data_IF_944757838940
#
_entry.id   IF_944757838940
#
_cell.length_a   1.000
_cell.length_b   1.000
_cell.length_c   1.000
_cell.angle_alpha   90.00
_cell.angle_beta   90.00
_cell.angle_gamma   90.00
#
_symmetry.space_group_name_H-M   'P 1'
#
loop_
_entity.id
_entity.type
_entity.pdbx_description
1 polymer ?
#
# COMPACT_ATOMS: atom_id res chain seq x y z
N UNK A 1 14.56 1.08 16.48
CA UNK A 1 15.10 2.77 16.78
C UNK A 1 15.36 3.16 14.38
N UNK A 2 14.96 4.01 14.01
CA UNK A 2 14.99 4.26 12.72
C UNK A 2 16.48 4.73 12.54
N UNK A 3 16.61 3.77 11.70
CA UNK A 3 17.99 3.53 10.43
C UNK A 3 17.45 3.37 9.30
N UNK A 4 18.91 4.20 8.70
CA UNK A 4 18.96 4.16 6.90
C UNK A 4 18.05 2.19 6.65
N UNK A 5 19.32 1.66 6.71
CA UNK A 5 18.67 0.41 6.48
C UNK A 5 17.11 0.04 6.58
N UNK A 6 16.84 0.56 8.16
CA UNK A 6 15.29 -0.08 8.08
C UNK A 6 14.14 0.53 8.24
N UNK A 7 14.43 1.55 7.03
CA UNK A 7 13.71 2.55 6.44
C UNK A 7 13.54 1.75 4.53
N UNK A 8 14.99 1.72 4.72
CA UNK A 8 14.99 1.19 2.64
C UNK A 8 14.45 -0.10 2.44
N UNK A 9 14.96 -0.84 3.64
CA UNK A 9 14.12 -2.26 3.22
C UNK A 9 12.91 -2.74 3.20
N UNK A 10 12.15 -2.28 4.32
CA UNK A 10 10.46 -2.36 3.96
C UNK A 10 10.30 -1.19 3.03
N UNK A 11 10.64 -0.39 3.00
CA UNK A 11 10.25 0.50 1.46
C UNK A 11 10.46 0.01 0.16
N UNK A 12 11.26 -0.71 0.12
CA UNK A 12 11.83 -1.29 -1.45
C UNK A 12 10.37 -2.58 -1.44
N UNK A 13 10.64 -3.07 -0.47
CA UNK A 13 9.01 -4.32 -0.94
C UNK A 13 8.01 -3.69 -0.50
N UNK A 14 7.41 -2.64 0.21
CA UNK A 14 6.08 -1.77 -0.05
C UNK A 14 5.94 -1.20 -1.93
N UNK A 15 7.15 -0.50 -2.39
CA UNK A 15 7.70 0.49 -3.67
C UNK A 15 7.17 -0.95 -4.67
N UNK A 16 7.94 -1.75 -4.41
CA UNK A 16 7.81 -2.42 -5.57
C UNK A 16 6.36 -3.82 -5.54
N UNK A 17 6.16 -3.83 -4.67
CA UNK A 17 4.65 -4.22 -4.71
C UNK A 17 3.43 -3.38 -5.12
N UNK A 18 3.76 -2.78 -4.66
CA UNK A 18 3.18 -1.37 -5.09
C UNK A 18 2.87 -1.11 -6.41
N UNK A 19 3.78 -0.86 -6.66
CA UNK A 19 4.22 -0.76 -8.43
C UNK A 19 3.57 -1.49 -9.38
N UNK A 20 3.35 -2.99 -8.93
CA UNK A 20 3.48 -4.79 -9.15
C UNK A 20 1.77 -4.52 -9.49
N UNK A 21 1.57 -4.14 -8.30
CA UNK A 21 -0.23 -4.22 -8.04
C UNK A 21 -0.89 -3.37 -8.87
N UNK A 22 -0.39 -2.10 -8.86
CA UNK A 22 -1.06 -0.63 -9.75
C UNK A 22 -1.15 -1.29 -11.29
N UNK A 23 0.09 -1.36 -11.54
CA UNK A 23 0.87 -2.20 -13.67
C UNK A 23 -0.75 -3.34 -13.44
N UNK A 24 -0.44 -4.25 -13.01
CA UNK A 24 -1.47 -5.59 -12.93
C UNK A 24 -2.64 -5.11 -12.86
N UNK A 25 -3.53 -4.48 -11.84
CA UNK A 25 -4.53 -3.74 -11.98
C UNK A 25 -5.27 -3.07 -12.88
N UNK A 26 -4.46 -2.28 -13.58
CA UNK A 26 -4.24 -1.33 -14.56
C UNK A 26 -4.31 -2.48 -16.07
N UNK A 27 -3.39 -3.26 -16.50
CA UNK A 27 -3.75 -4.18 -17.33
C UNK A 27 -4.41 -4.94 -17.31
N UNK A 28 -4.76 -5.81 -16.30
CA UNK A 28 -6.07 -6.45 -16.32
C UNK A 28 -7.19 -5.94 -16.85
N UNK A 29 -7.74 -4.42 -15.87
CA UNK A 29 -8.58 -3.54 -16.53
C UNK A 29 -8.71 -3.63 -17.97
N UNK A 30 -7.89 -2.87 -18.46
CA UNK A 30 -8.09 -2.70 -19.91
C UNK A 30 -8.05 -3.32 -20.66
N UNK A 31 -7.23 -5.17 -20.38
CA UNK A 31 -7.78 -6.25 -21.18
C UNK A 31 -9.71 -6.66 -21.33
N UNK A 32 -9.58 -6.36 -20.05
CA UNK A 32 -11.32 -6.93 -19.82
C UNK A 32 -11.90 -6.13 -18.85
N UNK A 33 -12.47 -4.99 -19.05
CA UNK A 33 -13.41 -4.35 -18.17
C UNK A 33 -14.14 -5.09 -17.74
N UNK A 34 -15.09 -5.84 -18.22
CA UNK A 34 -16.29 -6.28 -17.84
C UNK A 34 -15.89 -7.40 -16.77
N UNK A 35 -14.77 -8.18 -16.91
CA UNK A 35 -14.31 -9.35 -16.10
C UNK A 35 -13.59 -9.26 -14.94
N UNK A 36 -12.98 -7.58 -14.66
CA UNK A 36 -12.35 -6.94 -13.79
C UNK A 36 -12.77 -7.35 -12.15
N UNK A 37 -11.85 -8.35 -11.70
CA UNK A 37 -12.21 -8.16 -10.37
C UNK A 37 -10.83 -7.72 -9.35
N UNK A 38 -10.65 -6.97 -8.78
CA UNK A 38 -9.86 -6.19 -7.63
C UNK A 38 -9.43 -7.96 -6.74
N UNK A 39 -7.89 -8.28 -6.52
CA UNK A 39 -7.26 -8.97 -6.75
C UNK A 39 -6.18 -8.73 -5.28
N UNK A 40 -5.94 -9.10 -3.60
CA UNK A 40 -4.99 -8.61 -2.96
C UNK A 40 -3.26 -8.94 -3.40
N UNK A 41 -3.30 -9.89 -4.50
CA UNK A 41 -1.78 -9.93 -5.22
C UNK A 41 -2.09 -10.54 -6.53
N UNK A 42 -1.08 -10.42 -7.11
CA UNK A 42 -1.17 -10.22 -8.78
C UNK A 42 0.06 -11.63 -9.44
N UNK A 43 -0.61 -12.19 -9.88
CA UNK A 43 0.38 -13.11 -10.69
C UNK A 43 0.94 -13.15 -11.98
N UNK A 44 2.46 -13.54 -11.90
CA UNK A 44 3.26 -13.41 -12.85
C UNK A 44 2.96 -14.13 -14.03
N UNK A 45 2.57 -13.37 -15.22
CA UNK A 45 1.59 -14.04 -16.22
C UNK A 45 3.18 -14.51 -17.02
N UNK A 46 4.06 -14.21 -16.91
CA UNK A 46 5.31 -15.31 -17.51
C UNK A 46 5.29 -16.83 -17.22
N UNK A 47 4.64 -16.75 -15.78
CA UNK A 47 5.00 -18.34 -15.33
C UNK A 47 4.27 -19.21 -14.83
N UNK A 48 4.10 -20.51 -15.07
CA UNK A 48 3.25 -21.02 -15.21
C UNK A 48 3.14 -22.37 -13.86
N UNK A 49 1.82 -22.62 -13.16
CA UNK A 49 1.74 -23.70 -12.30
C UNK A 49 1.87 -23.22 -11.09
N UNK A 50 2.94 -23.47 -9.96
CA UNK A 50 3.21 -22.88 -8.74
C UNK A 50 3.93 -21.61 -8.72
N UNK A 51 4.72 -21.70 -9.87
CA UNK A 51 5.33 -20.24 -9.52
C UNK A 51 4.91 -19.12 -10.11
N UNK A 52 3.83 -19.10 -10.21
CA UNK A 52 2.99 -17.65 -10.38
C UNK A 52 2.73 -16.86 -9.62
N UNK A 53 2.45 -17.74 -8.26
CA UNK A 53 2.79 -17.00 -6.90
C UNK A 53 4.59 -16.81 -7.12
N UNK A 54 5.03 -16.35 -7.63
CA UNK A 54 6.38 -15.29 -7.10
C UNK A 54 5.84 -15.03 -6.29
N UNK A 55 5.52 -13.42 -6.06
CA UNK A 55 5.14 -12.32 -5.31
C UNK A 55 4.87 -12.47 -4.36
N UNK A 56 4.24 -13.96 -3.80
CA UNK A 56 3.61 -14.52 -2.45
C UNK A 56 4.89 -15.18 -2.01
N UNK A 57 5.37 -15.95 -2.81
CA UNK A 57 6.84 -16.52 -2.42
C UNK A 57 7.81 -15.37 -1.99
N UNK A 58 7.92 -14.42 -2.61
CA UNK A 58 8.81 -13.17 -1.99
C UNK A 58 8.64 -12.57 -0.64
N UNK A 59 7.16 -12.24 -0.95
CA UNK A 59 6.71 -11.90 0.85
C UNK A 59 7.18 -13.01 1.54
N UNK A 60 6.60 -14.04 1.30
CA UNK A 60 6.54 -14.67 2.78
C UNK A 60 8.31 -15.17 3.16
N UNK A 61 8.71 -15.08 2.33
CA UNK A 61 10.43 -15.82 2.60
C UNK A 61 10.86 -13.55 3.49
N UNK A 62 10.61 -12.92 2.49
CA UNK A 62 11.22 -11.36 2.75
C UNK A 62 10.60 -11.28 4.32
N UNK A 63 9.92 -11.06 4.43
CA UNK A 63 8.64 -10.89 5.83
C UNK A 63 8.88 -12.19 7.24
N UNK A 64 9.23 -13.56 6.72
CA UNK A 64 9.88 -14.26 7.55
C UNK A 64 11.11 -14.12 7.88
N UNK A 65 12.30 -13.57 6.70
CA UNK A 65 13.49 -12.89 7.46
C UNK A 65 13.65 -12.56 7.70
N UNK A 66 12.90 -10.88 7.74
CA UNK A 66 12.73 -9.94 8.46
C UNK A 66 12.65 -10.05 9.79
N UNK A 67 11.37 -10.68 9.75
CA UNK A 67 10.83 -11.28 11.23
C UNK A 67 12.08 -11.83 12.36
N UNK A 68 12.78 -12.78 11.82
CA UNK A 68 13.87 -13.50 11.92
C UNK A 68 14.52 -12.98 12.75
N UNK A 69 15.20 -11.55 11.65
CA UNK A 69 16.31 -10.74 12.17
C UNK A 69 15.98 -10.05 13.18
N UNK A 70 14.75 -9.27 13.49
CA UNK A 70 14.25 -8.19 14.32
C UNK A 70 14.48 -9.26 15.58
N UNK A 71 13.69 -10.13 15.54
CA UNK A 71 13.54 -11.24 16.75
C UNK A 71 14.50 -11.55 17.50
N UNK A 72 15.88 -12.30 16.35
CA UNK A 72 16.75 -12.96 16.77
C UNK A 72 17.91 -12.68 17.02
N UNK A 73 18.32 -11.40 15.88
CA UNK A 73 19.34 -11.28 15.69
C UNK A 73 19.50 -9.67 16.11
N UNK A 74 18.76 -9.33 15.72
CA UNK A 74 18.51 -7.72 16.84
C UNK A 74 18.76 -7.37 18.15
N UNK A 75 17.98 -8.87 18.80
CA UNK A 75 17.82 -8.36 20.69
C UNK A 75 19.31 -9.36 20.62
N UNK A 76 19.79 -9.77 19.75
CA UNK A 76 21.57 -10.77 19.95
C UNK A 76 20.61 -12.12 21.07
N UNK A 77 20.22 -12.75 21.29
CA UNK A 77 18.84 -13.37 21.71
C UNK A 77 19.18 -13.12 22.81
N UNK A 78 19.46 -12.28 23.32
CA UNK A 78 18.81 -11.87 24.92
C UNK A 78 17.28 -11.02 25.51
N UNK A 79 16.73 -12.65 25.23
CA UNK A 79 15.14 -11.82 25.38
C UNK A 79 14.68 -11.68 26.90
N UNK A 80 15.23 -11.88 27.82
CA UNK A 80 15.22 -11.33 29.21
C UNK A 80 16.59 -11.24 30.22
N UNK A 81 16.70 -10.06 31.13
CA UNK A 81 17.76 -9.46 31.78
C UNK A 81 17.24 -9.26 33.24
N UNK A 82 17.88 -10.16 34.25
CA UNK A 82 17.67 -10.11 35.56
C UNK A 82 15.81 -10.29 35.56
N UNK A 83 15.48 -11.65 35.05
CA UNK A 83 13.95 -12.29 34.70
C UNK A 83 12.99 -11.64 34.67
N UNK A 84 13.55 -9.99 33.90
CA UNK A 84 12.50 -9.43 32.78
C UNK A 84 13.03 -9.80 31.31
N UNK A 85 11.84 -8.89 30.56
CA UNK A 85 12.17 -8.29 29.47
C UNK A 85 13.21 -7.78 29.06
N UNK A 86 13.92 -7.59 27.84
CA UNK A 86 15.27 -6.82 27.96
C UNK A 86 14.54 -5.68 27.06
N UNK A 87 14.30 -4.51 28.16
CA UNK A 87 13.91 -3.17 27.87
C UNK A 87 15.03 -2.61 26.56
N UNK A 88 15.62 -2.76 26.08
CA UNK A 88 16.97 -2.43 25.15
C UNK A 88 16.73 -2.81 23.80
N UNK A 89 15.40 -3.96 23.76
CA UNK A 89 15.39 -4.58 22.38
C UNK A 89 13.37 -4.81 22.16
N UNK A 90 12.89 -3.52 23.23
CA UNK A 90 11.10 -3.56 23.41
C UNK A 90 11.08 -3.13 21.56
N UNK A 91 11.77 -2.61 21.28
CA UNK A 91 11.20 -1.95 19.59
C UNK A 91 11.19 -3.28 18.45
N UNK A 92 12.52 -4.27 19.20
CA UNK A 92 12.94 -5.44 18.05
C UNK A 92 11.54 -6.08 18.05
N UNK A 93 11.24 -6.32 19.03
CA UNK A 93 10.39 -7.04 19.92
C UNK A 93 8.62 -6.95 19.05
N UNK A 94 8.37 -5.50 19.10
CA UNK A 94 7.38 -4.67 18.43
C UNK A 94 7.29 -4.73 16.99
N UNK A 95 8.68 -4.16 16.19
CA UNK A 95 8.37 -5.00 14.78
C UNK A 95 8.46 -6.58 14.15
N UNK A 96 9.14 -7.56 15.43
CA UNK A 96 8.99 -9.03 15.07
C UNK A 96 7.44 -9.19 15.16
N UNK A 97 6.51 -8.55 15.95
CA UNK A 97 4.73 -8.93 16.01
C UNK A 97 4.31 -8.27 14.97
N UNK A 98 5.05 -6.86 14.00
CA UNK A 98 3.91 -6.33 13.10
C UNK A 98 4.35 -7.14 11.91
N UNK A 99 5.66 -7.35 11.69
CA UNK A 99 6.39 -9.08 10.45
C UNK A 99 5.62 -9.77 10.36
N UNK A 100 5.17 -10.45 11.69
CA UNK A 100 4.57 -11.60 11.93
C UNK A 100 2.97 -11.67 11.52
N UNK A 101 1.92 -10.63 11.38
CA UNK A 101 0.74 -10.11 10.82
C UNK A 101 1.22 -9.97 9.57
N UNK A 102 2.35 -9.47 8.30
CA UNK A 102 2.49 -9.82 7.22
C UNK A 102 2.95 -10.90 7.11
N UNK A 103 3.73 -11.80 7.71
CA UNK A 103 4.24 -13.14 7.23
C UNK A 103 2.36 -14.08 7.06
N UNK A 104 1.95 -13.77 8.43
CA UNK A 104 0.70 -14.47 8.23
C UNK A 104 -0.73 -14.24 7.29
N UNK A 105 -0.49 -13.07 7.20
CA UNK A 105 -1.44 -12.73 5.60
C UNK A 105 -1.08 -13.42 4.30
N UNK A 106 0.69 -13.47 4.35
CA UNK A 106 1.13 -14.17 3.11
C UNK A 106 0.66 -15.48 2.76
N UNK A 107 0.73 -16.45 4.40
CA UNK A 107 0.29 -17.58 4.42
C UNK A 107 -1.32 -17.73 4.11
N UNK A 108 -2.22 -17.06 4.54
CA UNK A 108 -3.85 -17.32 4.52
C UNK A 108 -3.84 -17.11 2.85
N UNK A 109 -3.27 -16.16 2.12
CA UNK A 109 -3.58 -16.23 0.62
C UNK A 109 -2.99 -17.42 0.00
N UNK A 110 -1.73 -17.15 -0.05
CA UNK A 110 -1.09 -18.80 -0.63
C UNK A 110 -2.12 -20.13 0.27
N UNK A 111 -2.52 -20.64 1.30
CA UNK A 111 -3.44 -21.50 1.78
C UNK A 111 -5.06 -21.07 1.08
N UNK A 112 -5.24 -20.01 0.75
CA UNK A 112 -6.53 -19.88 -0.10
C UNK A 112 -6.21 -20.14 -1.53
N UNK A 113 -5.47 -19.98 -2.20
CA UNK A 113 -4.76 -19.95 -3.63
C UNK A 113 -4.28 -21.03 -3.79
N UNK A 114 -3.72 -21.74 -3.27
CA UNK A 114 -3.25 -23.55 -3.67
C UNK A 114 -4.11 -24.07 -2.87
N UNK A 115 -4.95 -24.23 -2.56
CA UNK A 115 -5.24 -25.15 -1.12
C UNK A 115 -7.26 -25.32 -1.27
N UNK A 116 -7.84 -26.69 -1.29
CA UNK A 116 -8.90 -26.42 -1.02
C UNK A 116 -9.42 -26.06 0.32
N UNK A 117 -8.86 -25.85 1.47
CA UNK A 117 -8.75 -25.91 2.75
C UNK A 117 -9.24 -24.50 3.32
N UNK A 118 -8.82 -23.58 2.85
CA UNK A 118 -9.32 -22.63 3.26
C UNK A 118 -9.68 -21.11 1.49
N UNK A 119 -10.91 -22.05 1.50
CA UNK A 119 -11.68 -20.82 -0.13
C UNK A 119 -12.31 -19.42 0.33
N UNK A 120 -11.12 -18.79 0.62
CA UNK A 120 -11.69 -17.26 1.10
C UNK A 120 -12.50 -16.24 -0.08
N UNK A 121 -13.43 -15.55 -0.15
CA UNK A 121 -13.41 -14.94 -1.12
C UNK A 121 -12.52 -13.38 -0.82
N UNK A 122 -12.35 -13.03 -1.89
CA UNK A 122 -11.37 -12.18 -2.42
C UNK A 122 -11.67 -11.33 -1.62
N UNK A 123 -12.26 -10.38 -1.31
CA UNK A 123 -12.63 -9.41 -0.21
C UNK A 123 -12.58 -9.59 1.64
N UNK A 124 -12.82 -11.38 1.15
CA UNK A 124 -11.80 -11.61 3.24
C UNK A 124 -10.19 -11.96 2.43
N UNK A 125 -9.88 -12.12 2.12
CA UNK A 125 -8.28 -11.51 1.74
C UNK A 125 -7.84 -10.17 1.88
N UNK A 126 -8.52 -9.29 1.23
CA UNK A 126 -8.54 -7.88 1.52
C UNK A 126 -8.70 -7.17 2.89
N UNK A 127 -9.78 -7.71 3.66
CA UNK A 127 -9.97 -7.74 5.22
C UNK A 127 -8.49 -8.37 5.66
N UNK A 128 -7.89 -9.02 5.38
CA UNK A 128 -6.91 -10.10 6.34
C UNK A 128 -5.19 -8.57 5.83
N UNK A 129 -5.23 -8.36 4.63
CA UNK A 129 -4.82 -7.47 4.45
C UNK A 129 -4.78 -6.16 5.15
N UNK A 130 -5.85 -5.57 5.60
CA UNK A 130 -6.39 -4.64 6.08
C UNK A 130 -6.08 -4.35 7.58
N UNK A 131 -5.92 -5.61 8.41
CA UNK A 131 -5.37 -5.93 9.63
C UNK A 131 -3.80 -6.39 9.69
N UNK A 132 -3.23 -6.46 8.33
CA UNK A 132 -1.29 -6.33 8.68
C UNK A 132 -1.51 -5.42 8.97
N UNK A 133 -1.87 -4.53 7.85
CA UNK A 133 -1.91 -2.96 8.21
C UNK A 133 -2.21 -2.10 9.14
N UNK A 134 -3.37 -2.85 10.09
CA UNK A 134 -4.14 -2.21 11.02
C UNK A 134 -2.72 -2.38 12.45
N UNK A 135 -2.04 -3.86 12.28
CA UNK A 135 -1.07 -3.90 13.12
C UNK A 135 0.30 -3.06 12.69
N UNK A 136 0.35 -2.64 11.78
CA UNK A 136 1.87 -1.91 11.04
C UNK A 136 1.34 -0.38 11.58
N UNK A 137 0.18 0.46 11.19
CA UNK A 137 -0.63 1.65 12.13
C UNK A 137 -0.06 1.66 13.12
N UNK A 138 -1.00 0.64 14.33
CA UNK A 138 -0.64 0.59 15.15
C UNK A 138 0.64 1.00 16.00
N UNK A 139 1.73 0.37 15.44
CA UNK A 139 2.56 0.15 16.09
C UNK A 139 3.37 1.62 15.63
N UNK A 140 3.35 1.94 14.59
CA UNK A 140 4.21 3.28 14.05
C UNK A 140 3.43 4.53 14.93
N UNK A 141 2.00 4.37 14.77
CA UNK A 141 1.35 5.65 15.92
C UNK A 141 2.37 5.48 16.86
N UNK A 142 1.82 4.78 17.44
CA UNK A 142 2.35 4.67 19.07
C UNK A 142 3.79 5.09 18.89
N UNK A 143 5.12 4.37 18.19
CA UNK A 143 6.48 4.81 17.47
C UNK A 143 6.56 6.23 17.68
N UNK A 144 5.75 6.73 16.34
CA UNK A 144 5.43 8.01 16.18
C UNK A 144 5.44 9.21 17.37
N UNK A 145 4.59 8.70 18.31
CA UNK A 145 4.63 9.78 19.53
C UNK A 145 5.53 9.60 20.75
N UNK A 146 6.34 8.81 20.22
CA UNK A 146 7.84 9.13 21.04
C UNK A 146 8.69 9.83 20.38
N UNK A 147 8.68 9.97 19.14
CA UNK A 147 8.94 11.43 18.09
C UNK A 147 8.76 12.46 18.54
N UNK A 148 9.88 13.51 18.03
CA UNK A 148 9.63 14.84 18.11
C UNK A 148 9.75 16.02 17.17
N UNK A 149 9.26 16.96 16.71
CA UNK A 149 9.95 17.45 15.22
C UNK A 149 9.75 17.07 14.36
N UNK A 150 11.32 17.43 13.66
CA UNK A 150 11.55 16.88 12.18
C UNK A 150 11.01 15.01 11.90
N UNK A 151 11.93 14.46 12.74
CA UNK A 151 11.37 13.06 13.09
C UNK A 151 10.01 12.54 13.07
N UNK A 152 9.28 12.93 14.01
CA UNK A 152 7.97 13.24 14.57
C UNK A 152 7.06 13.31 13.23
N UNK A 153 7.10 14.23 12.79
CA UNK A 153 6.42 14.67 10.89
C UNK A 153 6.93 13.72 10.10
N UNK A 154 8.01 13.28 10.01
CA UNK A 154 7.81 12.39 8.78
C UNK A 154 7.30 10.99 9.03
N UNK A 155 7.79 10.65 10.81
CA UNK A 155 6.76 9.29 11.03
C UNK A 155 4.86 9.20 11.08
N UNK A 156 4.98 10.68 11.14
CA UNK A 156 3.28 10.71 11.35
C UNK A 156 2.28 10.89 9.90
N UNK A 157 3.20 11.74 9.20
CA UNK A 157 3.14 11.14 7.67
C UNK A 157 2.92 10.28 7.18
N UNK A 158 4.31 8.97 7.09
CA UNK A 158 3.95 7.35 7.45
C UNK A 158 2.69 6.87 7.84
N UNK A 159 2.38 7.21 9.24
CA UNK A 159 1.19 6.26 9.85
C UNK A 159 0.00 7.11 9.16
N UNK A 160 -0.31 8.32 8.68
CA UNK A 160 -1.20 8.74 7.46
C UNK A 160 -1.41 7.64 6.22
N UNK A 161 -0.24 7.47 5.71
CA UNK A 161 -0.18 6.73 4.59
C UNK A 161 -0.33 5.47 4.29
N UNK A 162 -0.42 4.75 5.72
CA UNK A 162 -0.73 3.35 6.32
C UNK A 162 -1.96 3.33 6.45
N UNK A 163 -2.10 4.14 6.94
CA UNK A 163 -3.82 4.66 7.34
C UNK A 163 -4.72 4.58 6.16
N UNK A 164 -4.37 5.27 4.99
CA UNK A 164 -4.68 5.39 3.49
C UNK A 164 -4.32 3.86 2.54
N UNK A 165 -3.70 3.49 3.32
CA UNK A 165 -3.48 1.73 2.72
C UNK A 165 -4.58 0.81 3.07
N UNK A 166 -4.97 0.83 4.56
CA UNK A 166 -6.38 0.49 5.30
C UNK A 166 -7.05 0.65 4.60
N UNK A 167 -7.32 1.77 4.35
CA UNK A 167 -8.88 2.97 4.13
C UNK A 167 -9.26 1.79 2.82
N UNK A 168 -8.20 1.71 1.83
CA UNK A 168 -8.40 1.36 0.27
C UNK A 168 -8.20 -0.18 0.32
N UNK A 169 -7.64 -0.76 0.94
CA UNK A 169 -7.98 -2.12 0.95
C UNK A 169 -9.28 -3.21 1.54
N UNK A 170 -9.62 -1.83 2.31
CA UNK A 170 -11.48 -1.94 2.92
C UNK A 170 -12.47 -1.86 2.05
N UNK A 171 -11.72 -0.47 1.01
CA UNK A 171 -12.60 -0.16 -0.19
C UNK A 171 -12.58 -1.47 -1.32
N UNK A 172 -11.56 -2.22 -1.63
CA UNK A 172 -11.39 -2.90 -2.37
C UNK A 172 -11.60 -4.18 -1.98
N UNK A 173 -12.19 -4.37 -0.53
CA UNK A 173 -12.76 -6.04 -0.08
C UNK A 173 -14.56 -5.32 -0.19
N UNK A 174 -14.95 -4.28 -0.05
CA UNK A 174 -16.57 -4.16 -0.20
C UNK A 174 -17.23 -3.36 -1.55
N UNK A 175 -15.61 -3.52 -2.68
CA UNK A 175 -16.25 -3.08 -3.73
C UNK A 175 -15.17 -3.62 -4.97
N UNK A 176 -15.47 -5.11 -4.88
CA UNK A 176 -14.41 -5.83 -5.59
C UNK A 176 -14.16 -5.58 -6.87
N UNK A 177 -15.55 -5.26 -8.07
CA UNK A 177 -15.55 -5.01 -9.02
C UNK A 177 -15.12 -3.56 -9.65
N UNK A 178 -14.50 -2.99 -8.53
CA UNK A 178 -14.63 -1.64 -8.49
C UNK A 178 -12.92 -1.22 -8.98
N UNK A 179 -12.10 -0.77 -10.16
CA UNK A 179 -11.06 -0.21 -10.72
C UNK A 179 -10.65 0.55 -9.91
N UNK A 180 -10.96 1.34 -9.71
CA UNK A 180 -10.55 2.54 -8.98
C UNK A 180 -10.36 1.91 -7.52
N UNK A 181 -10.62 1.29 -6.62
CA UNK A 181 -10.88 0.72 -5.77
C UNK A 181 -9.41 -0.07 -5.25
N UNK A 182 -9.16 -0.73 -6.41
CA UNK A 182 -8.19 -2.46 -6.40
C UNK A 182 -7.14 -1.13 -6.98
N UNK A 183 -7.16 0.01 -7.69
CA UNK A 183 -5.74 1.09 -8.21
C UNK A 183 -5.06 1.70 -7.04
N UNK A 184 -6.56 2.23 -6.26
CA UNK A 184 -6.16 3.31 -5.27
C UNK A 184 -5.30 2.53 -4.36
N UNK A 185 -5.39 0.61 -4.26
CA UNK A 185 -4.65 0.48 -2.77
C UNK A 185 -3.06 -0.14 -3.65
N UNK A 186 -3.07 -0.09 -4.75
CA UNK A 186 -1.27 -0.14 -5.46
C UNK A 186 -0.98 0.95 -5.13
N UNK A 187 -1.40 2.19 -5.39
CA UNK A 187 -1.20 3.46 -5.31
C UNK A 187 -0.84 3.85 -4.12
N UNK A 188 -1.62 3.66 -3.05
CA UNK A 188 -1.57 3.79 -1.64
C UNK A 188 -0.02 3.10 -1.49
N UNK A 189 -0.01 2.06 -1.65
CA UNK A 189 1.50 0.75 -1.29
C UNK A 189 2.39 1.36 -1.97
N UNK A 190 2.27 2.05 -3.17
CA UNK A 190 3.49 2.71 -3.68
C UNK A 190 3.93 3.74 -3.23
N UNK A 191 2.50 4.88 -2.10
CA UNK A 191 3.35 5.87 -1.74
C UNK A 191 3.45 5.58 -0.12
N UNK A 192 3.08 5.24 -0.06
CA UNK A 192 3.89 4.26 1.61
C UNK A 192 5.10 4.02 1.52
N UNK A 193 5.68 2.67 0.29
CA UNK A 193 6.72 2.34 0.15
C UNK A 193 7.91 3.96 -0.39
N UNK A 194 7.37 4.61 -0.98
CA UNK A 194 8.10 6.38 -2.13
C UNK A 194 8.34 6.66 -0.46
N UNK A 195 7.59 6.72 0.61
CA UNK A 195 7.60 7.73 1.68
C UNK A 195 8.58 7.02 2.75
N UNK A 196 9.06 5.65 2.65
CA UNK A 196 10.06 4.85 3.47
C UNK A 196 10.96 5.64 3.26
N UNK A 197 11.25 5.73 2.00
CA UNK A 197 12.51 6.28 1.05
C UNK A 197 12.41 7.91 1.36
N UNK A 198 12.19 8.64 1.30
CA UNK A 198 12.46 9.77 2.17
C UNK A 198 12.40 10.34 3.05
N UNK A 199 12.29 9.29 4.34
CA UNK A 199 12.14 9.14 5.69
C UNK A 199 13.99 8.42 5.36
N UNK A 200 14.43 7.63 4.95
CA UNK A 200 15.79 7.26 4.83
C UNK A 200 16.88 8.14 4.41
N UNK A 201 16.31 8.88 3.16
CA UNK A 201 17.37 9.86 2.51
C UNK A 201 17.51 10.81 3.11
N UNK A 202 16.52 11.45 4.08
CA UNK A 202 15.64 12.87 4.83
C UNK A 202 16.92 12.75 6.08
N UNK A 203 16.20 11.99 6.51
CA UNK A 203 16.61 11.41 8.45
C UNK A 203 17.89 10.92 8.64
N UNK A 204 18.36 9.91 7.29
CA UNK A 204 18.92 9.13 8.01
C UNK A 204 20.56 8.87 6.77
N UNK A 205 20.27 9.66 5.85
CA UNK A 205 20.89 9.55 4.74
C UNK A 205 21.55 11.07 4.13
N UNK A 206 21.77 11.40 3.49
CA UNK A 206 22.65 12.75 2.10
C UNK A 206 21.62 14.23 2.08
N UNK A 207 20.37 13.85 2.22
CA UNK A 207 19.38 14.88 2.61
C UNK A 207 18.80 15.16 3.75
N UNK A 208 19.81 15.10 4.62
CA UNK A 208 19.40 15.77 6.03
C UNK A 208 19.16 17.63 6.02
N UNK A 209 17.89 18.27 6.20
CA UNK A 209 17.93 19.28 6.20
C UNK A 209 18.68 20.58 6.61
N UNK A 210 19.63 21.52 6.32
CA UNK A 210 20.90 22.03 6.80
C UNK A 210 20.20 22.72 8.08
N UNK A 211 21.42 22.48 9.25
CA UNK A 211 20.84 22.98 10.78
C UNK A 211 20.16 21.99 11.53
N UNK A 212 19.70 20.22 10.92
CA UNK A 212 19.41 19.36 11.48
C UNK A 212 20.48 17.96 11.37
N UNK A 213 20.80 17.59 12.76
CA UNK A 213 21.53 16.10 12.40
C UNK A 213 20.96 14.78 13.37
N UNK A 214 21.57 13.89 12.87
CA UNK A 214 21.45 12.80 13.73
C UNK A 214 22.26 12.80 15.29
N UNK A 215 21.84 12.86 16.47
CA UNK A 215 22.69 13.30 17.16
C UNK A 215 22.23 11.71 18.11
N UNK A 216 23.08 11.01 18.78
CA UNK A 216 22.90 9.64 18.93
C UNK A 216 21.39 8.85 18.97
N UNK A 217 21.26 8.52 17.63
CA UNK A 217 19.76 8.04 17.20
C UNK A 217 18.78 8.72 17.27
N UNK A 218 18.82 10.19 17.53
CA UNK A 218 18.00 11.45 17.76
C UNK A 218 17.78 12.44 16.44
N UNK A 219 17.37 12.43 16.47
CA UNK A 219 17.47 13.86 14.90
C UNK A 219 17.02 14.97 15.64
N UNK A 220 18.05 16.18 15.95
CA UNK A 220 18.03 17.11 16.57
C UNK A 220 17.88 18.59 15.44
N UNK A 221 17.41 19.47 16.14
CA UNK A 221 17.54 20.26 14.79
C UNK A 221 18.27 21.74 16.22
N UNK A 222 18.77 22.67 15.47
CA UNK A 222 19.82 24.02 16.27
C UNK A 222 18.71 25.08 16.38
N UNK A 223 17.65 25.02 16.15
CA UNK A 223 17.05 26.11 16.71
C UNK A 223 15.46 25.56 15.89
N UNK A 224 14.15 26.00 16.32
CA UNK A 224 12.83 25.94 15.90
C UNK A 224 12.64 25.90 14.34
N UNK A 225 13.61 27.65 13.69
CA UNK A 225 13.48 27.96 12.65
C UNK A 225 13.80 26.76 11.43
N UNK A 226 14.92 25.88 11.74
CA UNK A 226 15.12 25.27 10.73
C UNK A 226 14.14 23.79 10.86
N UNK A 227 13.99 23.56 11.91
CA UNK A 227 13.14 22.73 12.27
C UNK A 227 11.77 22.86 11.46
N UNK A 228 11.01 23.30 11.19
CA UNK A 228 9.80 24.00 10.94
C UNK A 228 10.10 24.36 9.42
N UNK A 229 11.46 24.77 9.04
CA UNK A 229 11.89 24.26 7.76
C UNK A 229 12.18 22.60 7.40
N UNK A 230 12.52 22.19 7.69
CA UNK A 230 12.76 21.04 7.76
C UNK A 230 11.12 19.84 7.38
N UNK A 231 10.39 20.31 8.73
CA UNK A 231 8.93 20.30 8.03
C UNK A 231 8.24 20.56 7.03
N UNK A 232 8.80 21.63 6.42
CA UNK A 232 8.18 22.27 5.45
C UNK A 232 8.42 21.23 4.46
N UNK A 233 9.74 20.77 4.25
CA UNK A 233 10.24 20.20 3.38
C UNK A 233 9.72 19.18 3.25
N UNK A 234 9.60 18.36 4.18
CA UNK A 234 8.33 17.10 4.20
C UNK A 234 7.09 16.93 3.72
N UNK A 235 6.34 18.67 4.00
CA UNK A 235 5.30 18.70 2.81
C UNK A 235 5.86 18.78 1.55
N UNK A 236 6.75 19.27 1.41
CA UNK A 236 7.09 19.67 -0.04
C UNK A 236 7.45 18.32 -0.83
N UNK A 237 8.09 17.34 -0.09
CA UNK A 237 7.96 16.34 -0.95
C UNK A 237 7.15 14.99 -0.99
N UNK A 238 6.12 14.83 -0.52
CA UNK A 238 4.86 14.52 -0.30
C UNK A 238 4.05 14.84 -1.49
N UNK A 239 4.11 17.15 -1.82
CA UNK A 239 3.26 17.44 -2.72
C UNK A 239 4.20 17.45 -3.99
N UNK A 240 5.25 17.17 -3.67
CA UNK A 240 5.67 16.87 -5.34
C UNK A 240 6.10 14.73 -5.47
N UNK A 241 6.15 14.22 -4.53
CA UNK A 241 5.73 12.70 -4.47
C UNK A 241 4.39 12.63 -5.31
N UNK A 242 3.27 13.06 -4.93
CA UNK A 242 1.96 12.28 -5.53
C UNK A 242 1.69 13.45 -7.43
N UNK A 243 2.15 14.04 -7.78
CA UNK A 243 2.08 14.54 -8.82
C UNK A 243 3.06 13.35 -9.82
N UNK A 244 3.99 13.55 -9.41
CA UNK A 244 4.85 12.65 -9.58
C UNK A 244 4.46 10.93 -10.20
N UNK A 245 3.78 10.75 -8.85
CA UNK A 245 2.99 9.46 -8.93
C UNK A 245 1.37 8.80 -9.82
N UNK A 246 0.93 10.07 -10.13
CA UNK A 246 -0.11 10.79 -10.58
C UNK A 246 0.37 10.59 -12.69
N UNK A 247 1.55 11.28 -12.77
CA UNK A 247 2.16 11.30 -14.13
C UNK A 247 2.39 9.23 -15.11
N UNK A 248 2.95 8.61 -13.61
CA UNK A 248 3.52 7.86 -14.00
C UNK A 248 2.38 6.68 -14.70
N UNK A 249 0.95 6.82 -13.38
CA UNK A 249 -0.02 6.16 -12.90
C UNK A 249 -0.50 6.31 -14.78
N UNK A 250 -0.79 7.97 -15.12
CA UNK A 250 -1.69 7.96 -16.47
C UNK A 250 -0.52 7.36 -17.60
N UNK A 251 0.25 7.44 -17.50
CA UNK A 251 1.72 7.40 -18.76
C UNK A 251 1.22 5.62 -18.86
N UNK A 252 1.61 4.62 -17.14
CA UNK A 252 1.38 3.36 -17.59
C UNK A 252 0.18 2.86 -18.37
N UNK A 253 -1.36 3.87 -17.51
CA UNK A 253 -2.62 3.12 -18.25
C UNK A 253 -2.35 3.79 -19.52
N UNK A 254 -1.81 4.74 -20.22
CA UNK A 254 -2.19 5.58 -21.94
C UNK A 254 -0.97 4.29 -22.18
N UNK A 255 -0.29 3.50 -22.17
CA UNK A 255 0.46 2.97 -22.37
C UNK A 255 -0.57 1.68 -22.84
N UNK A 256 -0.85 1.26 -21.45
CA UNK A 256 -1.54 -0.63 -21.22
C UNK A 256 -2.57 -0.75 -22.47
N UNK A 257 -3.48 0.81 -22.20
CA UNK A 257 -5.34 0.79 -22.99
C UNK A 257 -4.10 0.45 -24.86
N UNK A 258 -3.33 1.31 -25.09
CA UNK A 258 -3.13 1.45 -26.04
C UNK A 258 -2.14 -0.02 -27.00
N UNK A 259 -1.47 -0.61 -25.74
CA UNK A 259 -1.23 -1.69 -26.29
C UNK A 259 -1.55 -3.35 -26.03
N UNK A 260 -2.76 -3.08 -25.13
CA UNK A 260 -3.56 -4.31 -24.66
C UNK A 260 -5.68 -3.78 -24.29
N UNK A 261 -5.57 -2.89 -24.43
CA UNK A 261 -7.24 -1.84 -24.55
C UNK A 261 -7.94 -2.96 -25.17
N UNK A 262 -8.78 -3.24 -24.59
CA UNK A 262 -10.15 -3.36 -25.40
C UNK A 262 -10.91 -2.33 -25.82
N UNK A 263 -11.52 -2.70 -27.37
CA UNK A 263 -12.29 -1.88 -27.30
C UNK A 263 -13.57 -0.89 -27.05
N UNK A 264 -14.32 -1.82 -25.51
CA UNK A 264 -15.10 -0.80 -24.55
C UNK A 264 -14.17 0.29 -23.72
N UNK A 265 -12.85 -0.05 -23.73
CA UNK A 265 -12.29 0.87 -22.71
C UNK A 265 -12.07 2.05 -23.46
N UNK A 266 -12.41 2.37 -25.09
CA UNK A 266 -11.83 3.77 -25.39
C UNK A 266 -14.04 4.16 -25.86
N UNK A 267 -14.74 2.99 -25.86
CA UNK A 267 -16.01 3.41 -26.11
C UNK A 267 -16.70 3.15 -24.89
N UNK A 268 -16.69 3.90 -24.06
CA UNK A 268 -17.90 3.74 -22.35
C UNK A 268 -19.41 3.08 -23.37
N UNK A 269 -19.94 2.69 -23.12
CA UNK A 269 -21.44 2.34 -23.07
C UNK A 269 -21.96 3.74 -23.13
N UNK A 270 -22.38 4.33 -24.80
CA UNK A 270 -23.08 5.05 -24.47
C UNK A 270 -23.94 5.18 -24.12
N UNK A 271 -24.46 5.95 -22.58
CA UNK A 271 -25.88 5.96 -21.93
C UNK A 271 -26.91 5.91 -22.96
N UNK A 272 -28.10 5.25 -22.80
CA UNK A 272 -29.12 4.96 -23.84
C UNK A 272 -29.93 6.32 -23.06
N UNK A 273 -29.84 6.96 -24.03
CA UNK A 273 -30.35 7.99 -24.37
C UNK A 273 -31.83 7.24 -24.85
N UNK A 274 -32.83 6.79 -23.74
CA UNK A 274 -34.04 6.10 -24.04
C UNK A 274 -34.80 8.21 -23.99
N UNK A 275 -34.90 8.05 -25.84
CA UNK A 275 -35.65 9.48 -26.66
C UNK A 275 -36.92 8.94 -26.14
N UNK A 276 -37.02 9.72 -25.24
CA UNK A 276 -38.77 10.12 -24.54
C UNK A 276 -39.94 11.25 -25.21
N UNK A 277 -39.68 10.51 -26.66
CA UNK A 277 -40.47 11.19 -27.73
C UNK A 277 -41.65 10.19 -28.73
N UNK A 278 -42.68 10.77 -27.65
CA UNK A 278 -44.06 10.50 -28.89
C UNK A 278 -44.33 9.48 -28.19
N UNK A 279 -45.54 9.09 -27.58
CA UNK A 279 -46.43 8.21 -27.52
C UNK A 279 -47.80 9.00 -28.06
N UNK A 280 -48.32 8.42 -29.08
CA UNK A 280 -49.30 8.96 -29.59
C UNK A 280 -51.01 8.95 -28.95
N UNK A 281 -50.86 10.71 -29.37
CA UNK A 281 -52.45 11.03 -28.77
C UNK A 281 -52.66 11.58 -30.29
N UNK A 282 -53.74 10.19 -30.44
CA UNK A 282 -54.97 10.63 -30.92
C UNK A 282 -55.77 9.45 -31.37
N UNK A 283 -57.06 8.96 -30.49
CA UNK A 283 -57.97 8.79 -31.54
C UNK A 283 -59.29 9.38 -30.82
N UNK A 284 -60.66 9.66 -31.38
CA UNK A 284 -61.65 10.04 -30.83
C UNK A 284 -62.88 9.34 -31.17
N UNK A 285 -63.11 8.71 -29.99
CA UNK A 285 -64.42 8.23 -30.12
C UNK A 285 -65.51 8.86 -31.23
N UNK A 286 -66.31 7.55 -31.83
CA UNK A 286 -67.18 7.70 -33.06
C UNK A 286 -68.57 7.82 -31.91
N UNK A 287 -69.38 8.45 -32.35
CA UNK A 287 -71.05 8.23 -32.31
C UNK A 287 -71.81 7.06 -32.60
N UNK A 288 -72.68 6.86 -32.75
CA UNK A 288 -73.80 5.70 -32.42
C UNK A 288 -73.39 4.57 -32.87
N UNK A 289 -74.45 3.44 -32.01
CA UNK A 289 -75.99 3.09 -32.20
C UNK A 289 -76.62 2.75 -30.52
#
# INVERSE_FOLDING_TARGET
MGSFKGHVLPGSMFLLVGLWHTLNSITNYVENPKAFRARVWHPVRCFSGKTRCLELYILLVGTFTDMCIEFFYSTHLKFTVNGAINTNHLNDFEHAAMLLMFFLFVIVVLISENTRWLPLPEGSLFVVAAMAFTAEFLLFYFHSTNHHGLEGRYHEILVLLIGLCIVCALLSAAYPENFAADMLSGIALTLQGAWFYMIAFTLYGPLMPDGCSDVRDEIVCIGDSFEVRGEAVAHIQLAALVPCLWVLILVAYGLAAHFWGHPDVFHPPSSEITDFRSGPLDSPMSAEH
#
